data_IF_106101888680
#
_entry.id   IF_106101888680
#
_cell.length_a   1.000
_cell.length_b   1.000
_cell.length_c   1.000
_cell.angle_alpha   90.00
_cell.angle_beta   90.00
_cell.angle_gamma   90.00
#
_symmetry.space_group_name_H-M   'P 1'
#
loop_
_entity.id
_entity.type
_entity.pdbx_description
1 polymer ?
#
# COMPACT_ATOMS: atom_id res chain seq x y z
N UNK A 1 -41.75 -33.09 14.41
CA UNK A 1 -42.51 -33.58 13.19
C UNK A 1 -41.19 -33.41 12.24
N UNK A 2 -41.25 -33.91 11.00
CA UNK A 2 -40.39 -34.32 9.81
C UNK A 2 -41.11 -33.38 8.88
N UNK A 3 -39.99 -32.81 8.25
CA UNK A 3 -40.26 -32.48 6.77
C UNK A 3 -39.11 -31.65 6.54
N UNK A 4 -38.38 -32.95 5.37
CA UNK A 4 -38.27 -33.54 4.07
C UNK A 4 -37.50 -32.22 3.20
N UNK A 5 -36.63 -32.86 2.87
CA UNK A 5 -35.30 -32.25 0.85
C UNK A 5 -36.70 -32.39 0.27
N UNK A 6 -36.55 -31.41 -0.62
CA UNK A 6 -36.35 -31.62 -2.02
C UNK A 6 -34.73 -30.68 -2.50
N UNK A 7 -34.43 -31.93 -3.24
CA UNK A 7 -33.04 -31.29 -4.27
C UNK A 7 -33.89 -31.43 -5.53
N UNK A 8 -33.69 -30.23 -6.64
CA UNK A 8 -33.87 -30.29 -7.75
C UNK A 8 -32.70 -29.96 -8.31
N UNK A 9 -31.76 -31.16 -9.57
CA UNK A 9 -31.05 -31.16 -10.24
C UNK A 9 -31.75 -30.72 -11.50
N UNK A 10 -31.29 -29.74 -12.71
CA UNK A 10 -30.97 -29.91 -13.96
C UNK A 10 -30.14 -29.59 -15.05
N UNK A 11 -28.87 -29.81 -15.49
CA UNK A 11 -28.80 -30.96 -16.57
C UNK A 11 -28.48 -29.69 -17.77
N UNK A 12 -27.00 -29.59 -17.99
CA UNK A 12 -26.31 -29.62 -19.05
C UNK A 12 -27.42 -28.94 -20.23
N UNK A 13 -26.95 -27.92 -21.35
CA UNK A 13 -26.71 -27.71 -22.93
C UNK A 13 -25.40 -27.60 -22.67
N UNK A 14 -24.05 -28.16 -23.70
CA UNK A 14 -23.14 -27.36 -24.52
C UNK A 14 -23.29 -26.63 -25.63
N UNK A 15 -22.64 -25.96 -25.89
CA UNK A 15 -22.75 -25.82 -27.52
C UNK A 15 -21.28 -25.23 -27.54
N UNK A 16 -20.71 -25.64 -28.39
CA UNK A 16 -19.47 -25.62 -28.76
C UNK A 16 -19.60 -24.29 -30.32
N UNK A 17 -19.06 -23.46 -30.36
CA UNK A 17 -18.74 -22.73 -31.93
C UNK A 17 -17.09 -22.61 -32.31
N UNK A 18 -16.60 -23.64 -33.22
CA UNK A 18 -15.61 -23.38 -33.68
C UNK A 18 -15.68 -22.98 -34.95
N UNK A 19 -14.48 -21.87 -35.25
CA UNK A 19 -14.69 -21.02 -36.61
C UNK A 19 -13.60 -20.66 -36.82
N UNK A 20 -12.60 -21.62 -37.24
CA UNK A 20 -11.42 -21.44 -37.94
C UNK A 20 -11.52 -20.79 -39.51
N UNK A 21 -10.47 -19.71 -39.72
CA UNK A 21 -9.75 -19.43 -40.82
C UNK A 21 -8.40 -18.59 -40.87
N UNK A 22 -8.12 -19.15 -41.94
CA UNK A 22 -6.51 -19.60 -42.34
C UNK A 22 -6.01 -18.19 -43.17
N UNK A 23 -4.53 -17.76 -42.88
CA UNK A 23 -3.53 -17.69 -44.12
C UNK A 23 -3.73 -16.27 -45.42
N UNK A 24 -2.65 -15.78 -45.28
CA UNK A 24 -1.69 -15.83 -46.49
C UNK A 24 -0.53 -14.89 -45.95
N UNK A 25 0.70 -15.34 -46.30
CA UNK A 25 1.64 -14.82 -46.39
C UNK A 25 1.67 -13.77 -47.56
N UNK A 26 3.03 -12.88 -47.45
CA UNK A 26 3.88 -13.05 -48.35
C UNK A 26 4.91 -12.11 -48.00
N UNK A 27 6.50 -12.53 -48.82
CA UNK A 27 7.67 -12.02 -48.42
C UNK A 27 7.88 -11.51 -49.29
N UNK A 28 8.85 -10.13 -49.09
CA UNK A 28 10.12 -9.52 -50.02
C UNK A 28 10.90 -9.36 -49.34
N UNK A 29 12.17 -9.85 -50.01
CA UNK A 29 13.75 -9.40 -49.70
C UNK A 29 13.85 -8.20 -50.44
N UNK A 30 15.14 -7.50 -50.15
CA UNK A 30 15.83 -6.41 -49.86
C UNK A 30 17.48 -6.34 -49.76
N UNK A 31 18.45 -6.44 -50.10
CA UNK A 31 19.71 -6.30 -49.98
C UNK A 31 20.18 -5.37 -50.42
N UNK A 32 21.47 -4.28 -49.20
CA UNK A 32 22.71 -4.21 -50.00
C UNK A 32 23.43 -3.30 -48.51
N UNK A 33 24.22 -3.67 -47.94
CA UNK A 33 25.83 -3.39 -48.58
C UNK A 33 26.31 -2.18 -47.98
N UNK A 34 27.36 -1.98 -46.96
CA UNK A 34 28.49 -1.35 -46.85
C UNK A 34 28.35 0.38 -46.00
N UNK A 35 29.25 0.44 -44.97
CA UNK A 35 30.98 -0.07 -44.58
C UNK A 35 31.01 1.20 -43.29
N UNK A 36 31.60 0.22 -42.66
CA UNK A 36 32.84 0.94 -42.11
C UNK A 36 32.99 2.70 -41.16
N UNK A 37 32.96 2.33 -40.17
CA UNK A 37 34.02 2.89 -39.16
C UNK A 37 33.59 2.86 -37.59
N UNK A 38 34.90 2.63 -37.23
CA UNK A 38 35.20 2.46 -35.56
C UNK A 38 35.43 3.37 -34.88
N UNK A 39 34.71 3.69 -33.49
CA UNK A 39 35.43 4.53 -32.63
C UNK A 39 34.46 3.67 -31.20
N UNK A 40 35.86 3.01 -30.48
CA UNK A 40 34.93 2.60 -28.88
C UNK A 40 34.88 3.76 -27.94
N UNK A 41 33.70 2.93 -27.96
CA UNK A 41 33.59 4.20 -25.55
C UNK A 41 32.76 3.24 -25.09
N UNK A 42 33.36 2.67 -24.17
CA UNK A 42 33.13 1.68 -23.09
C UNK A 42 31.58 2.17 -22.34
N UNK A 43 30.20 1.21 -22.90
CA UNK A 43 29.28 1.61 -22.21
C UNK A 43 28.89 0.55 -21.46
N UNK A 44 28.26 0.81 -19.96
CA UNK A 44 28.17 -0.18 -18.86
C UNK A 44 26.52 -0.94 -19.31
N UNK A 45 26.24 -1.97 -19.41
CA UNK A 45 25.64 -2.78 -19.73
C UNK A 45 24.56 -2.97 -18.72
N UNK A 46 23.02 -1.54 -18.65
CA UNK A 46 22.15 -1.82 -18.28
C UNK A 46 20.80 -2.26 -18.83
N UNK A 47 20.79 -3.53 -18.88
CA UNK A 47 19.88 -4.07 -19.75
C UNK A 47 18.56 -4.40 -18.78
N UNK A 48 17.75 -4.40 -17.94
CA UNK A 48 15.78 -4.48 -17.57
C UNK A 48 15.63 -5.59 -18.50
N UNK A 49 14.87 -6.47 -18.40
CA UNK A 49 14.18 -7.15 -18.60
C UNK A 49 13.05 -6.02 -18.92
N UNK A 50 12.19 -5.92 -20.17
CA UNK A 50 10.90 -5.82 -20.35
C UNK A 50 9.89 -6.58 -19.56
N UNK A 51 8.63 -5.45 -19.28
CA UNK A 51 8.00 -6.74 -18.04
C UNK A 51 6.77 -6.86 -19.01
N UNK A 52 6.46 -8.49 -18.62
CA UNK A 52 4.67 -8.69 -18.72
C UNK A 52 4.31 -7.58 -18.22
N UNK A 53 2.62 -7.45 -18.94
CA UNK A 53 1.60 -6.56 -18.42
C UNK A 53 0.95 -7.24 -16.78
N UNK A 54 1.38 -6.96 -16.08
CA UNK A 54 0.46 -7.36 -15.22
C UNK A 54 -0.27 -5.86 -14.37
N UNK A 55 -1.11 -6.10 -14.17
CA UNK A 55 -2.24 -5.42 -13.68
C UNK A 55 -1.71 -4.92 -12.07
N UNK A 56 -1.02 -3.84 -11.68
CA UNK A 56 -0.84 -3.19 -10.56
C UNK A 56 -1.81 -3.74 -9.28
N UNK A 57 -0.76 -3.70 -8.18
CA UNK A 57 -1.54 -3.48 -6.79
C UNK A 57 -1.77 -1.91 -6.86
N UNK A 58 -2.72 -1.75 -5.99
CA UNK A 58 -2.75 0.36 -5.58
C UNK A 58 -1.44 1.00 -5.98
N UNK A 59 -1.73 1.54 -6.91
CA UNK A 59 -0.70 2.38 -7.61
C UNK A 59 -0.04 1.50 -8.96
N UNK A 60 -0.79 0.70 -9.63
CA UNK A 60 -0.37 0.38 -11.08
C UNK A 60 -0.13 1.12 -12.18
N UNK A 61 0.40 1.75 -12.31
CA UNK A 61 1.11 2.60 -13.45
C UNK A 61 2.12 1.72 -14.13
N UNK A 62 2.20 1.52 -15.55
CA UNK A 62 3.24 0.82 -16.57
C UNK A 62 4.48 1.58 -16.00
N UNK A 63 5.82 1.10 -15.08
CA UNK A 63 7.01 1.34 -14.90
C UNK A 63 7.32 2.42 -16.21
N UNK A 64 8.29 3.57 -15.53
CA UNK A 64 8.76 4.39 -16.08
C UNK A 64 10.00 4.76 -14.97
N UNK A 65 11.35 4.49 -15.02
CA UNK A 65 12.28 4.55 -14.02
C UNK A 65 12.45 5.67 -13.06
N UNK A 66 12.85 5.79 -11.85
CA UNK A 66 13.34 6.85 -11.20
C UNK A 66 14.59 7.58 -12.00
N UNK A 67 14.03 8.71 -13.17
CA UNK A 67 15.17 9.62 -13.67
C UNK A 67 14.85 9.79 -15.04
N UNK A 68 13.69 9.55 -15.52
CA UNK A 68 12.27 9.64 -16.74
C UNK A 68 12.23 11.17 -16.61
N UNK A 69 12.71 12.28 -17.55
CA UNK A 69 12.43 13.32 -17.66
C UNK A 69 11.24 13.56 -18.19
N UNK A 70 10.20 13.14 -17.44
CA UNK A 70 8.81 12.59 -18.12
C UNK A 70 8.39 14.12 -17.80
N UNK A 71 8.00 15.08 -18.59
CA UNK A 71 7.41 16.43 -19.35
C UNK A 71 5.94 16.41 -17.55
N UNK A 72 6.23 17.01 -16.52
CA UNK A 72 4.71 17.36 -15.57
C UNK A 72 3.85 17.55 -15.90
N UNK A 73 2.53 16.73 -16.21
CA UNK A 73 1.59 17.57 -16.82
C UNK A 73 0.34 17.51 -15.91
N UNK A 74 -0.35 18.64 -15.59
CA UNK A 74 -0.96 18.97 -14.91
C UNK A 74 -2.26 19.50 -15.23
N UNK A 75 -2.37 19.13 -16.56
CA UNK A 75 -3.91 19.43 -17.36
C UNK A 75 -4.03 21.31 -17.53
N UNK A 76 -4.73 21.50 -17.50
CA UNK A 76 -5.49 22.64 -16.94
C UNK A 76 -6.57 23.18 -15.71
N UNK A 77 -7.09 24.81 -15.10
CA UNK A 77 -7.79 24.68 -14.39
C UNK A 77 -9.12 25.45 -15.04
N UNK A 78 -10.15 25.11 -14.09
CA UNK A 78 -11.28 26.21 -14.55
C UNK A 78 -10.88 27.33 -13.40
N UNK A 79 -10.42 27.70 -12.05
CA UNK A 79 -9.90 28.49 -11.76
C UNK A 79 -8.79 28.38 -10.78
N UNK A 80 -7.96 29.88 -10.81
CA UNK A 80 -6.29 29.16 -10.51
C UNK A 80 -6.56 30.61 -9.48
N UNK A 81 -5.44 30.25 -8.46
CA UNK A 81 -5.71 31.46 -7.72
C UNK A 81 -3.51 31.66 -7.64
N UNK A 82 -2.84 32.33 -8.41
CA UNK A 82 -1.41 32.90 -8.05
C UNK A 82 -1.14 34.13 -7.95
N UNK A 83 -1.83 34.59 -6.61
CA UNK A 83 -1.97 35.97 -6.28
C UNK A 83 -2.57 35.58 -4.18
N UNK A 84 -1.15 35.74 -3.20
CA UNK A 84 -1.67 35.82 -1.99
C UNK A 84 -2.92 36.65 -1.49
N UNK A 85 -4.11 35.95 -1.21
CA UNK A 85 -5.31 35.87 -0.69
C UNK A 85 -5.75 35.13 0.05
N UNK A 86 -6.96 35.49 0.90
CA UNK A 86 -7.89 34.90 1.50
C UNK A 86 -9.41 34.96 1.28
N UNK A 87 -9.98 33.69 1.16
CA UNK A 87 -10.93 33.18 0.18
C UNK A 87 -11.75 33.06 1.37
N UNK A 88 -13.07 33.37 1.43
CA UNK A 88 -14.43 33.10 2.55
C UNK A 88 -15.72 32.35 1.95
N UNK A 89 -15.95 31.33 1.80
CA UNK A 89 -17.62 31.30 1.26
C UNK A 89 -17.72 31.07 -0.12
N UNK A 90 -16.59 30.86 -0.64
CA UNK A 90 -16.52 31.26 -2.69
C UNK A 90 -16.79 29.49 -2.84
N UNK A 91 -17.37 29.46 -3.83
CA UNK A 91 -17.74 28.49 -4.30
C UNK A 91 -16.69 28.43 -5.70
N UNK A 92 -15.79 26.91 -5.86
CA UNK A 92 -15.48 26.19 -7.02
C UNK A 92 -15.80 25.44 -7.71
N UNK A 93 -16.18 25.43 -9.05
CA UNK A 93 -16.82 24.03 -9.49
C UNK A 93 -16.00 23.76 -10.98
N UNK A 94 -15.62 22.76 -11.49
CA UNK A 94 -15.42 21.92 -12.68
C UNK A 94 -16.02 20.43 -13.47
N UNK A 95 -16.22 20.79 -14.34
CA UNK A 95 -16.62 19.48 -15.24
C UNK A 95 -15.59 19.21 -16.31
N UNK A 96 -14.88 20.01 -16.59
CA UNK A 96 -13.45 19.55 -17.75
C UNK A 96 -12.70 18.38 -17.65
N UNK A 97 -12.61 17.74 -18.75
CA UNK A 97 -11.42 16.71 -19.16
C UNK A 97 -10.23 17.25 -18.40
N UNK A 98 -9.23 16.70 -18.06
CA UNK A 98 -7.62 17.03 -17.28
C UNK A 98 -7.81 18.48 -16.90
N UNK A 99 -9.21 19.01 -16.12
CA UNK A 99 -9.23 20.32 -15.40
C UNK A 99 -9.41 20.11 -13.97
N UNK A 100 -8.81 21.16 -13.36
CA UNK A 100 -8.70 20.51 -11.84
C UNK A 100 -9.64 22.29 -11.35
N UNK A 101 -11.16 21.84 -10.59
CA UNK A 101 -12.04 22.68 -10.44
C UNK A 101 -11.52 24.10 -9.35
N UNK A 102 -10.05 23.80 -8.67
CA UNK A 102 -9.27 25.03 -8.29
C UNK A 102 -7.81 24.54 -8.40
N UNK A 103 -6.96 25.28 -8.44
CA UNK A 103 -5.55 25.26 -8.60
C UNK A 103 -4.98 26.79 -7.67
N UNK A 104 -3.99 26.23 -6.86
CA UNK A 104 -3.18 27.41 -6.15
C UNK A 104 -1.99 27.27 -6.65
N UNK A 105 -1.29 28.33 -7.30
CA UNK A 105 -0.32 27.92 -8.17
C UNK A 105 1.01 29.27 -7.43
N UNK A 106 1.43 28.70 -6.50
CA UNK A 106 2.55 29.51 -5.96
C UNK A 106 2.55 30.82 -4.95
N UNK A 107 1.23 30.67 -4.91
CA UNK A 107 1.04 31.54 -3.73
C UNK A 107 0.74 31.15 -2.37
N UNK A 108 0.54 32.06 -1.49
CA UNK A 108 0.47 32.07 -0.28
C UNK A 108 -1.48 32.06 0.09
N UNK A 109 -2.13 31.31 0.37
CA UNK A 109 -3.53 30.74 0.09
C UNK A 109 -4.46 30.46 1.41
N UNK A 110 -5.69 31.57 1.99
CA UNK A 110 -6.24 30.58 2.96
C UNK A 110 -7.37 30.90 1.89
N UNK A 111 -8.07 29.55 2.71
CA UNK A 111 -9.71 29.35 2.27
C UNK A 111 -10.41 28.82 3.46
N UNK A 112 -11.49 29.25 3.72
CA UNK A 112 -12.42 29.31 4.96
C UNK A 112 -13.64 29.36 4.36
N UNK A 113 -14.24 28.22 4.70
CA UNK A 113 -15.73 27.75 4.61
C UNK A 113 -16.31 28.14 2.30
N UNK A 114 -15.05 27.44 2.11
CA UNK A 114 -15.33 27.18 0.74
C UNK A 114 -15.78 26.00 0.26
N UNK A 115 -16.13 26.06 -1.27
CA UNK A 115 -16.68 24.26 -1.61
C UNK A 115 -15.86 24.20 -3.19
N UNK A 116 -15.64 23.40 -3.09
CA UNK A 116 -14.84 22.87 -4.37
C UNK A 116 -15.46 21.36 -5.04
N UNK A 117 -16.11 21.59 -5.93
CA UNK A 117 -16.60 20.45 -6.52
C UNK A 117 -16.08 20.37 -8.23
N UNK A 118 -15.20 19.12 -8.29
CA UNK A 118 -15.28 18.37 -9.58
C UNK A 118 -16.51 17.00 -9.47
N UNK A 119 -17.57 18.02 -10.49
CA UNK A 119 -18.73 17.01 -10.71
C UNK A 119 -18.59 16.36 -11.73
N UNK A 120 -17.92 16.34 -12.76
CA UNK A 120 -17.57 15.37 -13.82
C UNK A 120 -16.43 15.63 -14.34
N UNK A 121 -15.86 15.17 -15.66
CA UNK A 121 -14.48 15.01 -16.43
C UNK A 121 -13.38 14.20 -15.79
N UNK A 122 -12.84 13.38 -16.80
CA UNK A 122 -12.04 12.14 -17.01
C UNK A 122 -10.21 12.85 -17.35
N UNK A 123 -9.28 11.92 -16.42
CA UNK A 123 -8.12 12.87 -16.77
C UNK A 123 -7.73 11.57 -17.87
N UNK A 124 -7.34 12.20 -19.15
CA UNK A 124 -6.88 11.99 -20.63
C UNK A 124 -5.39 10.78 -20.19
N UNK A 125 -4.55 10.70 -18.97
CA UNK A 125 -3.23 10.20 -18.12
C UNK A 125 -3.84 9.57 -16.91
N UNK A 126 -3.88 8.15 -16.33
CA UNK A 126 -4.06 8.52 -15.55
C UNK A 126 -2.67 8.47 -14.48
N UNK A 127 -1.42 8.15 -14.77
CA UNK A 127 -0.42 8.22 -14.17
C UNK A 127 0.18 10.04 -14.03
N UNK A 128 -0.22 10.79 -15.22
CA UNK A 128 -0.58 11.98 -14.71
C UNK A 128 -1.29 12.73 -13.55
N UNK A 129 -2.85 12.19 -13.51
CA UNK A 129 -3.70 12.23 -12.47
C UNK A 129 -3.34 12.03 -11.12
N UNK A 130 -2.27 10.82 -10.88
CA UNK A 130 -1.93 10.19 -9.54
C UNK A 130 -0.74 10.72 -9.61
N UNK A 131 0.30 11.13 -10.65
CA UNK A 131 1.53 11.56 -10.01
C UNK A 131 1.61 13.47 -9.93
N UNK A 132 0.91 13.87 -10.31
CA UNK A 132 0.83 15.10 -10.77
C UNK A 132 -0.36 16.21 -10.20
N UNK A 133 -1.50 15.58 -10.07
CA UNK A 133 -2.58 16.22 -9.82
C UNK A 133 -3.46 16.88 -11.00
N UNK A 134 -3.46 15.86 -11.94
CA UNK A 134 -4.55 16.62 -13.53
C UNK A 134 -5.78 15.85 -13.08
N UNK A 135 -6.44 16.68 -13.07
CA UNK A 135 -8.03 16.32 -13.14
C UNK A 135 -8.21 16.25 -11.49
N UNK A 136 -7.13 16.94 -10.76
CA UNK A 136 -7.83 16.82 -8.54
C UNK A 136 -9.03 17.87 -8.75
N UNK A 137 -9.16 17.74 -7.58
CA UNK A 137 -10.31 18.66 -7.48
C UNK A 137 -9.81 20.41 -6.81
N UNK A 138 -8.95 19.77 -5.86
CA UNK A 138 -7.91 20.79 -5.51
C UNK A 138 -6.54 20.35 -5.95
N UNK A 139 -6.25 21.44 -6.67
CA UNK A 139 -4.59 21.56 -6.72
C UNK A 139 -3.38 22.30 -5.99
N UNK A 140 -2.75 22.14 -5.11
CA UNK A 140 -1.34 23.11 -4.68
C UNK A 140 -0.14 22.73 -5.29
N UNK A 141 0.56 23.32 -6.00
CA UNK A 141 1.83 23.33 -6.90
C UNK A 141 2.78 24.36 -6.77
N UNK A 142 3.83 24.53 -7.24
CA UNK A 142 4.50 25.56 -7.44
C UNK A 142 5.23 26.42 -5.99
N UNK A 143 5.30 25.40 -5.04
CA UNK A 143 5.75 25.81 -3.56
C UNK A 143 4.84 26.64 -2.78
N UNK A 144 3.43 26.43 -3.46
CA UNK A 144 2.09 27.29 -2.46
C UNK A 144 2.42 26.82 -1.12
N UNK A 145 1.73 27.91 -0.34
CA UNK A 145 1.53 27.59 1.00
C UNK A 145 -0.20 27.75 0.63
N UNK A 146 -0.91 26.49 1.07
CA UNK A 146 -2.59 26.35 0.78
C UNK A 146 -3.16 26.33 2.02
N UNK A 147 -3.49 27.17 3.05
CA UNK A 147 -4.30 26.47 4.42
C UNK A 147 -6.07 26.54 4.10
N UNK A 148 -6.80 25.07 4.21
CA UNK A 148 -7.73 25.10 3.92
C UNK A 148 -8.69 24.96 5.51
N UNK A 149 -9.88 25.19 5.45
CA UNK A 149 -10.57 25.74 6.74
C UNK A 149 -11.68 25.50 6.70
N UNK A 150 -12.56 24.97 7.53
CA UNK A 150 -14.38 24.64 7.70
C UNK A 150 -14.99 24.23 6.30
N UNK A 151 -14.22 23.47 5.43
CA UNK A 151 -14.46 23.58 3.97
C UNK A 151 -15.13 21.81 3.64
N UNK A 152 -15.89 22.00 2.12
CA UNK A 152 -15.91 20.97 1.96
C UNK A 152 -15.37 20.66 0.40
N UNK A 153 -15.11 19.99 0.13
CA UNK A 153 -14.25 19.13 -0.66
C UNK A 153 -14.80 18.28 -1.58
N UNK A 154 -15.70 18.07 -3.14
CA UNK A 154 -15.94 16.94 -3.60
C UNK A 154 -15.45 16.43 -5.05
N UNK A 155 -15.48 15.24 -5.29
CA UNK A 155 -15.41 15.00 -6.36
C UNK A 155 -16.20 13.51 -7.16
N UNK A 156 -16.68 13.55 -7.98
CA UNK A 156 -17.07 12.46 -8.79
C UNK A 156 -16.68 12.11 -10.55
N UNK A 157 -15.46 12.74 -10.59
CA UNK A 157 -14.13 12.61 -11.77
C UNK A 157 -13.26 11.58 -11.80
N UNK A 158 -13.24 10.81 -12.44
CA UNK A 158 -12.09 9.58 -12.57
C UNK A 158 -10.37 10.83 -12.33
N UNK A 159 -9.61 10.34 -11.68
CA UNK A 159 -8.49 10.81 -11.07
C UNK A 159 -8.65 11.89 -10.04
N UNK A 160 -10.02 12.35 -10.03
CA UNK A 160 -10.42 13.48 -9.27
C UNK A 160 -10.30 13.88 -7.82
N UNK A 161 -9.10 13.54 -7.48
CA UNK A 161 -8.22 13.58 -5.71
C UNK A 161 -9.26 15.07 -5.25
N UNK A 162 -9.14 14.59 -4.27
CA UNK A 162 -9.75 15.66 -3.28
C UNK A 162 -9.12 16.73 -3.08
N UNK A 163 -7.99 16.15 -2.56
CA UNK A 163 -6.90 18.09 -2.34
C UNK A 163 -5.69 17.14 -2.47
N UNK A 164 -4.76 17.97 -3.40
CA UNK A 164 -3.20 17.35 -3.84
C UNK A 164 -2.48 18.22 -3.49
N UNK A 165 -1.40 17.97 -2.67
CA UNK A 165 -0.04 18.53 -2.53
C UNK A 165 0.89 17.91 -3.44
N UNK A 166 1.52 18.57 -4.40
CA UNK A 166 2.54 18.71 -5.35
C UNK A 166 3.52 19.13 -5.42
N UNK A 167 4.35 18.87 -5.08
CA UNK A 167 6.07 19.70 -5.19
C UNK A 167 6.88 19.81 -4.44
N UNK A 168 8.40 19.78 -4.65
CA UNK A 168 8.84 20.66 -3.53
C UNK A 168 8.48 21.86 -2.95
N UNK A 169 8.46 22.13 -1.78
CA UNK A 169 8.12 22.90 -1.04
C UNK A 169 6.48 23.66 -0.98
N UNK A 170 5.89 22.85 -1.70
CA UNK A 170 4.50 23.41 -1.38
C UNK A 170 3.77 22.44 -0.29
N UNK A 171 3.01 23.34 0.28
CA UNK A 171 2.44 22.95 1.44
C UNK A 171 0.89 22.93 2.00
N UNK A 172 0.21 21.77 1.82
CA UNK A 172 -1.00 21.92 2.41
C UNK A 172 -1.05 22.09 3.79
N UNK A 173 -1.88 23.04 4.48
CA UNK A 173 -2.41 22.77 6.12
C UNK A 173 -3.83 22.63 5.73
N UNK A 174 -4.67 21.65 6.51
CA UNK A 174 -6.24 21.48 6.22
C UNK A 174 -6.71 20.98 7.31
N UNK A 175 -7.86 21.81 7.77
CA UNK A 175 -8.30 21.23 9.03
C UNK A 175 -9.97 21.45 9.23
N UNK A 176 -10.77 20.72 9.79
CA UNK A 176 -12.32 20.92 10.28
C UNK A 176 -12.70 20.95 8.80
N UNK A 177 -12.68 20.07 8.08
CA UNK A 177 -12.80 19.89 6.44
C UNK A 177 -13.60 18.42 5.95
N UNK A 178 -14.46 18.40 5.14
CA UNK A 178 -15.26 17.16 5.00
C UNK A 178 -14.65 16.87 3.42
N UNK A 179 -14.04 15.94 2.71
CA UNK A 179 -13.70 15.37 1.39
C UNK A 179 -14.35 14.41 0.83
N UNK A 180 -14.99 14.23 0.18
CA UNK A 180 -15.63 13.18 -0.53
C UNK A 180 -15.37 12.93 -1.97
N UNK A 181 -14.90 11.72 -2.41
CA UNK A 181 -15.06 11.46 -3.54
C UNK A 181 -15.21 10.18 -4.15
N UNK A 182 -15.55 9.85 -5.16
CA UNK A 182 -16.64 8.45 -5.65
C UNK A 182 -16.55 7.85 -6.86
N UNK A 183 -15.58 8.75 -7.79
CA UNK A 183 -14.66 7.90 -9.00
C UNK A 183 -13.43 7.28 -8.58
N UNK A 184 -12.90 6.21 -10.08
CA UNK A 184 -11.83 5.41 -9.82
C UNK A 184 -10.40 6.12 -9.38
N UNK A 185 -9.60 5.78 -8.62
CA UNK A 185 -7.98 6.49 -9.13
C UNK A 185 -8.47 8.09 -8.34
N UNK A 186 -9.08 8.23 -6.98
CA UNK A 186 -10.04 9.67 -6.46
C UNK A 186 -9.31 9.40 -5.29
N UNK A 187 -8.51 9.60 -4.74
CA UNK A 187 -7.90 9.46 -3.40
C UNK A 187 -8.44 10.81 -2.40
N UNK A 188 -8.13 10.84 -1.22
CA UNK A 188 -9.11 11.62 -0.37
C UNK A 188 -8.02 13.42 -0.58
N UNK A 189 -6.74 12.72 0.89
CA UNK A 189 -5.73 13.55 0.57
C UNK A 189 -4.37 12.92 -0.31
N UNK A 190 -4.17 13.63 -1.00
CA UNK A 190 -2.70 13.20 -1.83
C UNK A 190 -1.34 14.09 -1.68
N UNK A 191 -0.45 13.44 -1.93
CA UNK A 191 0.65 13.92 -1.89
C UNK A 191 1.76 13.48 -2.62
N UNK A 192 2.29 14.31 -3.46
CA UNK A 192 3.37 13.54 -4.23
C UNK A 192 4.61 14.76 -4.51
N UNK A 193 5.72 14.26 -4.91
CA UNK A 193 7.03 14.94 -5.61
C UNK A 193 7.48 16.05 -4.31
N UNK A 194 7.16 15.02 -3.43
CA UNK A 194 8.32 16.00 -2.63
C UNK A 194 7.37 16.87 -1.81
N UNK A 195 5.89 17.04 -2.00
CA UNK A 195 5.12 18.14 -1.29
C UNK A 195 5.21 17.48 0.09
N UNK A 196 3.93 18.53 0.80
CA UNK A 196 3.69 18.30 2.34
C UNK A 196 2.34 18.78 2.29
N UNK A 197 1.55 17.71 3.18
CA UNK A 197 0.44 17.91 3.80
C UNK A 197 0.19 17.56 5.35
N UNK A 198 -0.81 18.69 5.93
CA UNK A 198 -0.53 18.64 7.29
C UNK A 198 -2.43 18.67 7.66
N UNK A 199 -2.79 17.81 8.19
CA UNK A 199 -4.22 17.59 8.34
C UNK A 199 -4.88 17.40 9.49
N UNK A 200 -5.61 18.20 10.16
CA UNK A 200 -6.06 17.84 11.46
C UNK A 200 -8.05 18.22 11.52
N UNK A 201 -8.32 17.18 12.17
CA UNK A 201 -9.68 16.75 12.27
C UNK A 201 -11.10 16.86 11.13
N UNK A 202 -10.16 16.15 10.27
CA UNK A 202 -11.11 15.64 8.63
C UNK A 202 -11.96 15.13 8.68
N UNK A 203 -13.03 14.59 7.63
CA UNK A 203 -13.41 13.85 7.63
C UNK A 203 -13.42 13.73 6.25
N UNK A 204 -12.78 12.32 6.11
CA UNK A 204 -12.42 11.68 4.15
C UNK A 204 -13.23 10.49 3.90
N UNK A 205 -14.01 10.56 3.04
CA UNK A 205 -14.70 9.44 2.47
C UNK A 205 -14.35 8.83 0.98
N UNK A 206 -13.49 7.57 0.63
CA UNK A 206 -13.60 7.88 -1.10
C UNK A 206 -14.00 6.50 -1.39
N UNK A 207 -14.91 6.22 -2.11
CA UNK A 207 -15.63 5.40 -2.93
C UNK A 207 -15.18 4.38 -4.20
N UNK A 208 -14.23 5.07 -4.95
CA UNK A 208 -13.63 4.83 -6.33
C UNK A 208 -12.74 3.53 -5.47
N UNK A 209 -12.65 2.78 -7.00
CA UNK A 209 -11.63 1.75 -6.76
C UNK A 209 -9.82 2.73 -6.97
N UNK A 210 -8.98 2.24 -6.10
CA UNK A 210 -7.92 2.70 -6.18
C UNK A 210 -7.23 4.36 -5.46
N UNK A 211 -8.60 4.75 -4.51
CA UNK A 211 -8.79 5.47 -4.20
C UNK A 211 -8.51 5.51 -2.62
N UNK A 212 -7.32 5.37 -2.25
CA UNK A 212 -7.00 5.57 -0.82
C UNK A 212 -7.54 6.66 -0.14
N UNK A 213 -7.97 6.93 1.27
CA UNK A 213 -8.25 7.88 1.58
C UNK A 213 -7.07 9.13 2.08
N UNK A 214 -6.10 8.35 2.51
CA UNK A 214 -4.95 8.99 2.65
C UNK A 214 -3.90 8.30 1.75
N UNK A 215 -3.06 9.16 0.13
CA UNK A 215 -2.28 8.67 -0.43
C UNK A 215 -1.33 9.30 -0.61
N UNK A 216 -0.28 9.19 -0.83
CA UNK A 216 1.01 9.26 -1.57
C UNK A 216 1.73 8.44 -2.96
N UNK A 217 2.25 9.23 -4.30
CA UNK A 217 2.78 8.12 -4.81
C UNK A 217 4.18 8.68 -5.49
N UNK A 218 4.65 8.74 -6.55
CA UNK A 218 5.80 8.71 -7.17
C UNK A 218 6.46 9.78 -6.51
N UNK A 219 7.35 9.79 -6.34
CA UNK A 219 8.42 11.58 -5.61
C UNK A 219 8.42 11.24 -3.97
N UNK A 220 7.22 10.99 -3.54
CA UNK A 220 6.74 10.68 -2.43
C UNK A 220 6.69 12.07 -1.63
N UNK A 221 6.60 12.28 -0.33
CA UNK A 221 6.78 13.32 0.40
C UNK A 221 6.52 13.53 1.92
N UNK A 222 5.75 14.26 2.49
CA UNK A 222 5.40 13.95 3.81
C UNK A 222 3.77 14.60 4.06
N UNK A 223 3.43 13.71 5.19
CA UNK A 223 2.16 13.83 5.67
C UNK A 223 1.88 13.65 7.18
N UNK A 224 1.17 14.63 7.96
CA UNK A 224 0.82 14.55 9.03
C UNK A 224 -0.46 14.86 9.40
N UNK A 225 -1.07 13.62 9.75
CA UNK A 225 -2.81 13.78 10.28
C UNK A 225 -2.79 13.61 12.04
N UNK A 226 -3.82 14.56 12.47
CA UNK A 226 -4.07 14.51 13.67
C UNK A 226 -5.37 14.76 13.62
N UNK A 227 -5.72 13.60 14.14
CA UNK A 227 -7.39 13.47 14.83
C UNK A 227 -8.37 13.36 13.08
N UNK A 228 -10.10 13.19 13.47
CA UNK A 228 -10.78 12.87 12.28
C UNK A 228 -11.07 11.40 12.06
N UNK A 229 -11.42 11.01 10.56
CA UNK A 229 -12.21 9.84 10.36
C UNK A 229 -11.37 10.23 8.47
N UNK A 230 -11.41 8.72 8.33
CA UNK A 230 -10.86 8.61 6.72
C UNK A 230 -10.63 6.95 6.51
N UNK A 231 -12.31 6.94 5.29
CA UNK A 231 -13.17 5.95 5.18
C UNK A 231 -12.89 5.37 3.37
N UNK A 232 -12.20 4.57 3.43
CA UNK A 232 -12.36 3.75 1.88
C UNK A 232 -13.09 2.77 1.78
N UNK A 233 -14.21 2.56 0.74
CA UNK A 233 -14.94 1.92 0.20
C UNK A 233 -14.58 1.35 -0.93
N UNK A 234 -13.69 1.41 -1.83
CA UNK A 234 -13.68 1.07 -3.05
C UNK A 234 -12.58 0.05 -2.93
N UNK A 235 -12.45 -1.24 -3.94
CA UNK A 235 -11.56 -2.10 -4.46
C UNK A 235 -10.16 -1.61 -4.62
N UNK A 236 -9.21 -2.76 -3.79
CA UNK A 236 -7.98 -1.72 -3.79
C UNK A 236 -7.55 -0.21 -3.55
N UNK A 237 -7.89 -0.15 -1.95
CA UNK A 237 -8.24 1.34 -1.99
C UNK A 237 -8.02 1.44 -0.50
N UNK A 238 -6.81 1.45 0.34
CA UNK A 238 -6.68 1.05 1.09
C UNK A 238 -6.80 2.44 2.57
N UNK A 239 -6.92 2.77 3.43
CA UNK A 239 -7.11 3.90 4.25
C UNK A 239 -6.40 4.50 4.55
N UNK A 240 -4.77 4.11 4.23
CA UNK A 240 -3.71 4.23 3.70
C UNK A 240 -2.51 3.78 3.08
N UNK A 241 -1.81 4.80 1.87
CA UNK A 241 -1.08 4.26 0.81
C UNK A 241 0.08 5.11 1.11
N UNK A 242 0.86 4.47 1.52
CA UNK A 242 2.60 5.07 1.74
C UNK A 242 3.23 5.09 0.73
N UNK A 243 3.72 5.77 -0.20
CA UNK A 243 5.25 6.01 -0.80
C UNK A 243 5.88 7.31 -0.25
N UNK A 244 5.48 7.56 0.75
CA UNK A 244 6.23 8.74 1.79
C UNK A 244 6.49 8.43 3.06
N UNK A 245 6.84 9.91 3.53
CA UNK A 245 6.97 9.85 5.28
C UNK A 245 5.13 9.94 5.44
N UNK A 246 4.38 9.38 6.05
CA UNK A 246 3.30 9.29 6.82
C UNK A 246 3.76 8.80 8.09
N UNK A 247 2.77 10.18 9.00
CA UNK A 247 2.49 9.74 10.36
C UNK A 247 1.35 10.77 10.77
N UNK A 248 0.24 9.36 11.44
CA UNK A 248 -1.36 9.41 11.77
C UNK A 248 -1.18 9.76 13.31
N UNK A 249 -1.70 10.28 13.76
CA UNK A 249 -1.85 10.55 15.44
C UNK A 249 -3.82 11.01 15.63
N UNK A 250 -4.14 10.11 16.50
CA UNK A 250 -5.47 9.91 16.73
C UNK A 250 -6.65 9.80 15.99
N UNK A 251 -6.67 9.36 15.20
CA UNK A 251 -7.83 9.48 13.77
C UNK A 251 -8.13 7.48 13.94
N UNK A 252 -9.17 7.52 13.15
CA UNK A 252 -9.80 6.51 12.91
C UNK A 252 -9.68 6.19 11.35
N UNK A 253 -9.19 5.06 11.01
CA UNK A 253 -8.78 4.74 9.90
C UNK A 253 -9.40 3.23 9.49
N UNK A 254 -10.58 3.50 8.25
CA UNK A 254 -11.52 2.39 7.66
C UNK A 254 -11.31 2.18 6.42
N UNK A 255 -10.54 0.69 6.37
CA UNK A 255 -10.64 -0.19 4.65
C UNK A 255 -11.70 -0.57 4.44
N UNK A 256 -12.94 -0.40 3.69
CA UNK A 256 -14.29 -1.75 4.04
C UNK A 256 -14.14 -2.62 3.03
N UNK A 257 -13.14 -2.75 1.79
CA UNK A 257 -13.05 -3.19 0.64
C UNK A 257 -11.51 -3.70 0.46
N UNK A 258 -10.68 -3.98 1.05
CA UNK A 258 -9.20 -3.51 0.76
C UNK A 258 -8.19 -3.59 2.26
N UNK A 259 -7.37 -3.83 2.07
CA UNK A 259 -6.40 -3.87 3.04
C UNK A 259 -6.42 -2.26 3.65
N UNK A 260 -6.11 -2.22 5.30
CA UNK A 260 -6.16 -0.80 5.65
C UNK A 260 -4.84 0.18 5.91
N UNK A 261 -3.87 -0.50 5.59
CA UNK A 261 -2.38 -0.08 5.13
C UNK A 261 -1.36 -0.82 4.43
N UNK A 262 -0.59 0.26 3.33
CA UNK A 262 -0.01 -0.07 2.66
C UNK A 262 1.17 0.74 2.27
N UNK A 263 2.10 0.04 3.02
CA UNK A 263 4.11 1.06 2.45
C UNK A 263 4.74 0.49 1.39
N UNK A 264 4.76 1.02 0.36
CA UNK A 264 5.72 0.48 -0.59
C UNK A 264 7.19 1.20 -0.76
N UNK A 265 8.35 0.33 -0.60
CA UNK A 265 9.63 0.39 -0.61
C UNK A 265 10.39 1.50 0.40
N UNK A 266 11.43 2.18 0.39
CA UNK A 266 11.91 2.35 1.41
C UNK A 266 11.02 4.18 2.07
N UNK A 267 9.74 3.66 2.52
CA UNK A 267 8.53 4.52 2.99
C UNK A 267 8.01 4.13 4.10
N UNK A 268 7.28 5.36 4.62
CA UNK A 268 6.99 4.77 6.15
C UNK A 268 5.82 4.84 6.43
N UNK A 269 5.09 4.38 7.67
CA UNK A 269 3.96 4.55 8.44
C UNK A 269 4.12 5.15 9.75
N UNK A 270 4.10 5.75 10.49
CA UNK A 270 4.09 5.58 11.73
C UNK A 270 2.62 6.15 12.36
N UNK A 271 1.70 5.32 13.35
CA UNK A 271 0.62 5.85 14.24
C UNK A 271 0.58 5.79 15.31
N UNK A 272 0.49 6.69 16.17
CA UNK A 272 0.13 7.19 17.07
C UNK A 272 -1.60 7.01 17.93
N UNK A 273 -2.37 6.18 18.81
CA UNK A 273 -3.46 6.42 19.10
C UNK A 273 -4.48 6.22 17.81
N UNK A 274 -4.42 5.41 16.99
CA UNK A 274 -5.26 5.24 15.89
C UNK A 274 -6.10 4.38 16.37
N UNK A 275 -7.52 4.28 15.51
CA UNK A 275 -8.13 3.06 15.50
C UNK A 275 -8.17 2.68 13.68
N UNK A 276 -7.69 1.58 13.99
CA UNK A 276 -7.64 1.35 12.23
C UNK A 276 -8.41 0.07 11.79
N UNK A 277 -9.08 -0.31 10.83
CA UNK A 277 -9.62 -1.58 10.67
C UNK A 277 -9.38 -1.72 9.23
N UNK A 278 -9.37 -2.58 8.53
CA UNK A 278 -9.51 -3.55 7.44
C UNK A 278 -10.08 -4.70 7.03
N UNK A 279 -10.37 -4.46 5.76
CA UNK A 279 -11.66 -5.93 5.57
C UNK A 279 -11.41 -6.23 4.27
N UNK A 280 -10.08 -6.69 3.65
CA UNK A 280 -10.14 -6.85 2.37
C UNK A 280 -10.85 -8.41 1.85
N UNK A 281 -11.37 -7.79 0.68
CA UNK A 281 -12.86 -9.10 0.17
C UNK A 281 -11.55 -10.05 -0.02
N UNK A 282 -12.43 -11.46 0.12
CA UNK A 282 -12.27 -12.79 -0.70
C UNK A 282 -12.03 -12.22 -2.19
N UNK A 283 -13.58 -11.67 -2.65
CA UNK A 283 -13.71 -11.69 -4.05
C UNK A 283 -12.83 -10.60 -4.85
N UNK A 284 -11.69 -10.67 -5.03
CA UNK A 284 -10.27 -9.80 -5.56
C UNK A 284 -10.94 -9.18 -6.79
N UNK A 285 -11.76 -10.17 -7.64
CA UNK A 285 -12.41 -9.98 -8.96
C UNK A 285 -11.13 -10.05 -10.40
N UNK A 286 -10.41 -8.97 -10.63
CA UNK A 286 -9.25 -9.44 -11.14
C UNK A 286 -7.38 -9.29 -10.59
N UNK A 287 -7.91 -9.23 -9.26
CA UNK A 287 -6.57 -9.20 -8.13
C UNK A 287 -5.61 -10.47 -8.65
N UNK A 288 -4.68 -10.05 -8.36
CA UNK A 288 -3.61 -11.15 -8.69
C UNK A 288 -2.39 -11.52 -7.12
N UNK A 289 -2.93 -10.90 -5.83
CA UNK A 289 -3.27 -10.86 -4.80
C UNK A 289 -3.35 -12.73 -4.41
N UNK A 290 -1.79 -12.79 -4.19
CA UNK A 290 -1.85 -14.45 -3.57
C UNK A 290 -2.32 -14.64 -2.05
N UNK A 291 -2.90 -13.51 -0.98
CA UNK A 291 -3.53 -13.92 0.08
C UNK A 291 -4.18 -12.57 0.27
N UNK A 292 -5.29 -12.43 1.25
CA UNK A 292 -6.06 -11.78 1.82
C UNK A 292 -5.29 -10.84 2.65
N UNK A 293 -5.30 -10.10 3.40
CA UNK A 293 -4.34 -9.34 4.32
C UNK A 293 -5.03 -7.98 4.96
N UNK A 294 -4.33 -7.17 5.89
CA UNK A 294 -4.97 -5.86 6.27
C UNK A 294 -3.87 -4.93 6.23
N UNK A 295 -2.39 -5.53 6.51
CA UNK A 295 -1.38 -4.09 6.39
C UNK A 295 -0.30 -5.34 5.75
N UNK A 296 -0.34 -4.35 4.32
CA UNK A 296 0.95 -5.02 3.38
C UNK A 296 2.27 -4.05 3.23
N UNK A 297 3.58 -4.23 3.64
CA UNK A 297 4.43 -4.31 3.14
C UNK A 297 5.46 -4.61 2.27
N UNK A 298 5.55 -3.63 0.97
CA UNK A 298 6.28 -4.46 -0.21
C UNK A 298 7.15 -3.50 -0.88
N UNK A 299 7.68 -4.43 -1.82
CA UNK A 299 8.18 -3.53 -2.91
C UNK A 299 7.95 -3.92 -4.20
N UNK A 300 7.23 -3.13 -5.14
CA UNK A 300 6.50 -3.52 -6.24
C UNK A 300 7.65 -3.30 -7.58
N UNK A 301 8.49 -2.62 -7.44
CA UNK A 301 9.65 -2.94 -8.44
C UNK A 301 9.63 -2.12 -9.62
N UNK A 302 7.98 -0.96 -9.72
CA UNK A 302 7.43 -0.62 -10.65
C UNK A 302 8.44 0.52 -10.78
N UNK A 303 9.20 1.58 -9.69
CA UNK A 303 9.84 2.66 -10.05
C UNK A 303 8.63 4.06 -9.19
N UNK A 304 7.28 3.41 -8.27
CA UNK A 304 7.05 4.69 -7.79
C UNK A 304 7.52 4.68 -6.80
N UNK A 305 7.88 4.19 -5.64
CA UNK A 305 9.07 3.94 -4.77
C UNK A 305 10.33 3.53 -4.85
N UNK A 306 11.44 4.30 -3.83
CA UNK A 306 12.85 3.83 -3.82
C UNK A 306 12.71 2.14 -3.15
N UNK A 307 13.64 1.48 -3.81
CA UNK A 307 13.99 0.41 -3.11
C UNK A 307 14.84 0.67 -1.85
N UNK A 308 14.28 0.01 -0.85
CA UNK A 308 15.04 0.34 0.74
C UNK A 308 14.36 -0.39 1.54
N UNK A 309 14.79 0.58 3.02
CA UNK A 309 14.15 -0.30 4.33
C UNK A 309 13.08 0.22 4.59
N UNK A 310 11.68 -0.22 4.22
CA UNK A 310 10.20 0.07 4.79
C UNK A 310 10.09 0.32 6.27
N UNK A 311 9.54 1.23 7.13
CA UNK A 311 9.38 1.25 7.95
C UNK A 311 8.16 1.38 8.83
N UNK A 312 7.28 0.85 9.97
CA UNK A 312 5.81 0.38 10.56
C UNK A 312 5.94 1.00 11.54
N UNK A 313 5.50 2.05 12.20
CA UNK A 313 5.49 2.03 13.95
C UNK A 313 4.01 2.49 14.20
N UNK A 314 3.72 1.34 15.49
CA UNK A 314 2.36 1.60 15.78
C UNK A 314 2.57 1.87 17.49
N UNK A 315 2.10 2.67 18.07
CA UNK A 315 1.83 2.95 19.77
C UNK A 315 0.55 3.45 20.03
N UNK A 316 -0.09 2.83 20.95
CA UNK A 316 -1.29 2.41 21.62
C UNK A 316 -2.46 2.62 20.37
N UNK A 317 -3.58 2.29 20.70
CA UNK A 317 -4.69 2.41 19.69
C UNK A 317 -5.07 1.08 19.17
N UNK A 318 -5.73 0.52 18.23
CA UNK A 318 -5.94 -0.80 17.55
C UNK A 318 -6.04 -0.97 16.23
N UNK A 319 -5.63 -2.14 15.54
CA UNK A 319 -5.70 -2.89 14.30
C UNK A 319 -6.35 -4.19 14.60
N UNK A 320 -7.54 -3.90 13.67
CA UNK A 320 -8.26 -5.27 13.34
C UNK A 320 -8.30 -5.33 12.11
N UNK A 321 -8.04 -6.52 11.81
CA UNK A 321 -8.15 -7.11 10.66
C UNK A 321 -9.33 -8.06 10.39
N UNK A 322 -10.55 -7.86 9.55
CA UNK A 322 -11.99 -8.84 9.45
C UNK A 322 -11.89 -9.93 8.87
N UNK A 323 -10.38 -9.88 7.66
CA UNK A 323 -10.58 -10.83 6.69
C UNK A 323 -9.12 -11.36 6.61
N UNK A 324 -8.52 -12.26 6.53
CA UNK A 324 -7.06 -12.51 6.17
C UNK A 324 -6.25 -12.25 7.19
N UNK A 325 -4.63 -12.31 6.34
CA UNK A 325 -3.85 -12.07 7.62
C UNK A 325 -3.51 -10.96 7.91
N UNK A 326 -3.02 -10.59 8.88
CA UNK A 326 -3.44 -9.20 9.74
C UNK A 326 -2.51 -8.28 9.15
N UNK A 327 -0.99 -9.12 8.94
CA UNK A 327 0.21 -8.03 7.96
C UNK A 327 0.66 -9.57 7.02
N UNK A 328 0.91 -8.95 6.25
CA UNK A 328 1.80 -9.87 5.25
C UNK A 328 3.05 -8.68 4.72
N UNK A 329 3.79 -9.44 4.55
CA UNK A 329 5.22 -8.71 4.43
C UNK A 329 6.30 -9.59 3.02
N UNK A 330 6.48 -8.68 1.70
CA UNK A 330 7.15 -9.51 0.48
C UNK A 330 7.94 -8.21 -0.24
N UNK A 331 9.25 -8.98 -0.69
CA UNK A 331 10.13 -8.43 -1.45
C UNK A 331 10.68 -6.75 -0.97
N UNK A 332 10.92 -7.17 0.47
CA UNK A 332 11.31 -5.94 0.90
C UNK A 332 12.00 -6.06 2.44
N UNK A 333 13.12 -5.18 2.85
CA UNK A 333 13.22 -4.88 4.13
C UNK A 333 12.26 -4.27 4.75
N UNK A 334 12.00 -4.86 5.78
CA UNK A 334 10.90 -3.92 6.73
C UNK A 334 11.49 -4.19 8.19
N UNK A 335 11.25 -2.78 9.51
CA UNK A 335 11.62 -2.77 10.48
C UNK A 335 9.78 -2.42 11.22
N UNK A 336 9.20 -3.17 11.66
CA UNK A 336 8.37 -2.87 12.61
C UNK A 336 8.32 -2.83 14.00
N UNK A 337 7.74 -1.49 14.91
CA UNK A 337 7.32 -1.40 16.28
C UNK A 337 6.21 -1.33 16.70
N UNK A 338 5.99 -1.86 17.77
CA UNK A 338 4.79 -2.13 17.67
C UNK A 338 4.55 -2.21 19.63
N UNK A 339 4.06 -0.81 19.71
CA UNK A 339 3.90 -0.40 21.11
C UNK A 339 2.23 -0.48 22.03
N UNK A 340 1.88 -1.54 23.15
CA UNK A 340 0.74 -0.99 23.55
C UNK A 340 -0.72 -1.27 22.70
N UNK A 341 -0.11 -1.78 21.16
CA UNK A 341 -1.45 -1.63 20.69
C UNK A 341 -2.22 -2.85 20.78
N UNK A 342 -3.59 -2.41 20.56
CA UNK A 342 -4.89 -3.76 20.50
C UNK A 342 -4.53 -4.52 19.24
N UNK A 343 -4.33 -5.48 19.11
CA UNK A 343 -4.70 -6.41 17.62
C UNK A 343 -4.92 -7.22 17.62
N UNK A 344 -6.34 -7.44 16.79
CA UNK A 344 -7.61 -8.34 16.69
C UNK A 344 -7.34 -8.64 15.14
N UNK A 345 -7.66 -10.12 15.04
CA UNK A 345 -7.91 -10.33 13.68
C UNK A 345 -9.31 -11.38 13.92
N UNK A 346 -10.00 -11.27 13.49
CA UNK A 346 -11.34 -11.83 13.26
C UNK A 346 -11.62 -12.76 12.26
N UNK A 347 -10.82 -13.30 11.62
CA UNK A 347 -10.31 -14.45 11.05
C UNK A 347 -9.40 -15.38 11.63
N UNK A 348 -9.85 -16.19 12.36
CA UNK A 348 -8.98 -17.02 13.06
C UNK A 348 -8.38 -18.30 12.60
N UNK A 349 -8.57 -17.96 11.30
CA UNK A 349 -7.69 -19.15 10.47
C UNK A 349 -6.38 -18.40 9.81
N UNK A 350 -6.82 -17.30 9.57
CA UNK A 350 -5.33 -16.47 9.43
C UNK A 350 -4.38 -16.21 10.11
N UNK A 351 -3.40 -15.60 10.01
CA UNK A 351 -1.58 -15.37 10.51
C UNK A 351 -2.09 -14.68 10.62
N UNK A 352 -1.48 -14.36 12.17
CA UNK A 352 -0.37 -12.95 12.25
C UNK A 352 0.27 -12.38 11.93
N UNK A 353 1.05 -12.98 11.24
CA UNK A 353 2.02 -12.28 10.19
C UNK A 353 2.23 -13.86 8.88
N UNK A 354 2.53 -12.70 7.66
CA UNK A 354 3.15 -13.82 6.79
C UNK A 354 4.39 -12.78 6.06
N UNK A 355 5.38 -14.01 6.19
CA UNK A 355 6.69 -13.05 5.52
C UNK A 355 7.35 -13.79 4.70
N UNK A 356 7.12 -13.54 3.37
CA UNK A 356 7.63 -14.73 2.15
C UNK A 356 7.88 -13.54 0.90
N UNK A 357 8.51 -14.31 0.11
CA UNK A 357 8.35 -14.33 -1.45
C UNK A 357 7.44 -14.49 -2.35
N UNK A 358 7.02 -13.28 -2.96
CA UNK A 358 5.87 -13.69 -3.90
C UNK A 358 6.30 -14.54 -5.02
N UNK A 359 5.12 -14.87 -5.60
CA UNK A 359 5.27 -15.76 -6.79
C UNK A 359 5.71 -14.58 -8.01
N UNK A 360 5.78 -15.34 -9.15
CA UNK A 360 6.17 -14.55 -10.41
C UNK A 360 4.84 -13.43 -11.25
N UNK A 361 3.31 -13.72 -10.16
CA UNK A 361 2.34 -13.05 -11.11
C UNK A 361 2.18 -11.94 -11.17
N UNK A 362 2.67 -11.07 -10.00
CA UNK A 362 2.87 -9.48 -9.73
C UNK A 362 4.10 -9.18 -10.58
N UNK A 363 5.24 -9.66 -10.62
CA UNK A 363 6.47 -9.31 -11.44
C UNK A 363 7.38 -8.60 -10.32
N UNK A 364 6.66 -8.59 -9.04
CA UNK A 364 7.68 -8.26 -7.83
C UNK A 364 8.98 -8.51 -7.67
N UNK A 365 9.80 -8.12 -8.07
CA UNK A 365 11.22 -8.79 -7.87
C UNK A 365 11.14 -10.50 -8.88
N UNK A 366 12.01 -11.17 -8.58
CA UNK A 366 12.11 -12.50 -9.65
C UNK A 366 11.59 -13.43 -8.29
N UNK A 367 11.05 -14.53 -8.92
CA UNK A 367 10.18 -15.63 -7.95
C UNK A 367 11.35 -16.37 -7.46
N UNK A 368 11.16 -16.53 -5.94
CA UNK A 368 12.05 -17.41 -5.49
C UNK A 368 13.50 -16.60 -5.33
N UNK A 369 13.59 -15.24 -5.10
CA UNK A 369 14.53 -14.54 -4.94
C UNK A 369 14.51 -13.40 -4.16
N UNK A 370 12.83 -13.25 -3.95
CA UNK A 370 12.49 -11.94 -3.35
C UNK A 370 11.47 -12.08 -2.13
N UNK A 371 12.51 -12.75 -1.68
CA UNK A 371 11.59 -12.78 0.02
C UNK A 371 12.02 -11.41 0.62
N UNK A 372 11.39 -11.48 1.87
CA UNK A 372 11.13 -10.49 2.61
C UNK A 372 12.12 -10.60 4.19
N UNK A 373 13.01 -9.25 4.74
CA UNK A 373 13.05 -9.42 5.48
C UNK A 373 12.67 -8.55 6.74
N UNK A 374 12.31 -8.92 7.79
CA UNK A 374 11.33 -8.23 8.77
C UNK A 374 12.65 -8.37 10.23
N UNK A 375 12.21 -7.20 10.69
CA UNK A 375 13.35 -6.51 11.63
C UNK A 375 11.68 -6.21 12.73
N UNK A 376 11.06 -7.42 14.07
CA UNK A 376 10.05 -6.94 14.38
C UNK A 376 10.41 -6.64 15.89
N UNK A 377 9.87 -5.75 16.38
CA UNK A 377 10.28 -5.22 17.93
C UNK A 377 8.91 -5.17 18.47
N UNK A 378 8.48 -5.56 19.72
CA UNK A 378 7.12 -6.03 20.53
C UNK A 378 8.10 -5.38 21.88
N UNK A 379 7.09 -4.47 22.25
CA UNK A 379 7.42 -3.31 23.70
C UNK A 379 6.39 -3.16 24.31
N UNK A 380 6.20 -3.83 24.94
CA UNK A 380 5.17 -3.60 25.89
C UNK A 380 3.80 -4.36 24.94
N UNK A 381 4.06 -5.17 24.24
CA UNK A 381 3.46 -5.77 23.33
C UNK A 381 2.58 -7.00 23.65
N UNK A 382 1.32 -7.20 23.03
CA UNK A 382 0.84 -8.76 23.51
C UNK A 382 0.15 -9.07 21.90
N UNK A 383 1.36 -9.95 21.39
CA UNK A 383 0.71 -10.42 19.99
C UNK A 383 -0.01 -11.84 20.65
N UNK A 384 -0.25 -12.57 19.17
CA UNK A 384 -1.68 -13.71 19.17
C UNK A 384 -2.00 -14.06 17.88
N UNK A 385 -1.50 -15.29 17.78
CA UNK A 385 -1.67 -16.04 15.99
C UNK A 385 -0.47 -16.60 15.68
N UNK A 386 -0.53 -16.83 14.62
CA UNK A 386 0.62 -17.77 13.50
C UNK A 386 1.56 -16.91 13.13
N UNK A 387 2.98 -17.01 13.27
CA UNK A 387 3.51 -16.36 12.04
C UNK A 387 4.32 -17.36 11.39
N UNK A 388 4.09 -17.38 9.61
CA UNK A 388 4.87 -18.13 9.17
C UNK A 388 5.99 -17.22 8.28
N UNK A 389 6.96 -17.80 7.92
CA UNK A 389 8.00 -17.09 7.43
C UNK A 389 8.70 -18.44 6.65
N UNK A 390 8.81 -17.96 4.86
CA UNK A 390 9.17 -18.71 3.98
C UNK A 390 10.71 -18.52 4.49
N UNK A 391 11.16 -19.98 3.52
CA UNK A 391 12.53 -20.38 3.28
C UNK A 391 13.35 -19.29 2.57
N UNK A 392 12.71 -18.68 2.24
CA UNK A 392 13.88 -17.53 1.12
C UNK A 392 13.84 -16.06 2.01
N UNK A 393 13.33 -15.61 3.16
CA UNK A 393 12.47 -15.06 3.57
C UNK A 393 13.21 -14.74 5.17
N UNK A 394 13.29 -13.84 5.84
CA UNK A 394 13.77 -13.37 7.35
C UNK A 394 13.06 -12.64 8.22
N UNK A 395 13.31 -13.15 9.54
CA UNK A 395 12.56 -12.62 10.62
C UNK A 395 13.62 -12.67 11.89
N UNK A 396 13.54 -11.04 11.87
CA UNK A 396 14.47 -11.06 13.33
C UNK A 396 13.34 -10.79 14.81
N UNK A 397 12.63 -11.07 15.69
CA UNK A 397 11.83 -11.42 16.11
C UNK A 397 12.58 -10.89 17.89
N UNK A 398 12.12 -9.63 18.30
CA UNK A 398 12.80 -8.85 19.35
C UNK A 398 11.42 -9.01 20.68
N UNK A 399 11.08 -9.64 21.85
CA UNK A 399 10.12 -9.32 22.64
C UNK A 399 10.51 -8.87 24.24
N UNK A 400 10.57 -7.15 24.38
CA UNK A 400 10.84 -6.75 25.55
C UNK A 400 9.53 -6.08 26.18
N UNK A 401 10.28 -5.24 27.10
CA UNK A 401 9.35 -4.90 27.98
C UNK A 401 8.19 -5.05 28.46
N UNK A 402 8.19 -6.70 29.10
CA UNK A 402 6.84 -7.23 29.47
C UNK A 402 6.23 -7.54 28.02
N UNK A 403 6.58 -7.89 27.21
CA UNK A 403 5.33 -8.22 26.06
C UNK A 403 5.32 -9.87 26.20
N UNK A 404 4.29 -10.58 25.46
CA UNK A 404 3.98 -11.28 25.11
C UNK A 404 3.34 -12.29 23.88
N UNK A 405 3.62 -13.21 23.86
CA UNK A 405 3.46 -13.76 22.66
C UNK A 405 2.74 -14.83 22.33
N UNK A 406 1.46 -15.20 22.03
CA UNK A 406 0.91 -16.75 22.53
C UNK A 406 0.34 -17.22 20.62
N UNK A 407 1.44 -17.86 20.28
CA UNK A 407 0.97 -18.51 19.02
C UNK A 407 2.70 -19.28 18.56
N UNK A 408 2.72 -19.40 17.21
CA UNK A 408 3.85 -20.52 16.56
C UNK A 408 4.50 -19.70 15.75
N UNK A 409 5.88 -20.07 15.21
CA UNK A 409 6.30 -19.21 14.34
C UNK A 409 7.12 -20.34 13.51
N UNK A 410 6.82 -20.99 12.34
CA UNK A 410 7.43 -21.56 11.39
C UNK A 410 7.87 -21.26 10.44
N UNK A 411 8.67 -21.64 9.73
CA UNK A 411 9.74 -22.06 8.70
C UNK A 411 8.78 -22.57 7.62
N UNK A 412 8.57 -22.48 6.12
CA UNK A 412 7.82 -23.39 5.52
C UNK A 412 8.93 -23.24 4.30
N UNK A 413 8.55 -24.04 3.34
CA UNK A 413 9.06 -24.01 1.55
C UNK A 413 8.54 -22.60 0.84
N UNK A 414 9.26 -22.02 0.23
CA UNK A 414 8.57 -20.55 -1.01
C UNK A 414 8.05 -21.77 -1.73
N UNK A 415 6.74 -21.47 -1.93
CA UNK A 415 6.52 -21.79 -2.75
C UNK A 415 6.65 -21.94 -4.89
N UNK A 416 7.58 -20.82 -5.30
CA UNK A 416 7.87 -21.05 -5.97
C UNK A 416 9.62 -20.95 -6.02
N UNK A 417 9.65 -21.90 -5.07
CA UNK A 417 11.63 -22.45 -4.75
C UNK A 417 11.85 -21.09 -4.86
N UNK A 418 13.35 -21.45 -5.14
CA UNK A 418 14.52 -20.33 -4.68
C UNK A 418 15.60 -21.13 -3.40
N UNK A 419 17.01 -20.59 -3.38
CA UNK A 419 17.92 -20.78 -2.43
C UNK A 419 17.51 -20.34 -0.67
N UNK A 420 17.39 -21.70 0.17
CA UNK A 420 16.63 -20.86 1.08
C UNK A 420 18.17 -20.09 2.27
N UNK A 421 17.78 -18.90 2.48
CA UNK A 421 18.67 -18.29 3.27
C UNK A 421 19.19 -18.65 4.75
N UNK A 422 20.18 -18.32 5.45
CA UNK A 422 20.25 -18.53 6.57
C UNK A 422 19.47 -17.83 7.42
N UNK A 423 19.50 -17.51 9.02
CA UNK A 423 18.90 -17.28 9.95
C UNK A 423 17.15 -16.92 9.79
N UNK A 424 16.39 -17.58 8.65
CA UNK A 424 15.04 -17.27 8.61
C UNK A 424 13.96 -16.80 9.91
N UNK A 425 14.35 -17.50 10.88
CA UNK A 425 13.73 -17.22 12.33
C UNK A 425 14.57 -17.07 13.14
N UNK A 426 15.15 -16.13 13.99
CA UNK A 426 15.93 -15.69 14.67
C UNK A 426 14.74 -15.20 16.05
N UNK A 427 14.96 -15.57 17.05
CA UNK A 427 13.70 -14.86 18.16
C UNK A 427 14.37 -14.29 19.71
N UNK A 428 14.14 -13.50 19.48
CA UNK A 428 15.01 -13.26 21.07
C UNK A 428 13.93 -12.64 22.25
N UNK A 429 13.59 -13.17 23.38
CA UNK A 429 12.73 -12.86 24.30
C UNK A 429 13.57 -12.57 25.89
N UNK A 430 12.91 -11.16 25.55
CA UNK A 430 13.71 -10.43 26.54
C UNK A 430 13.13 -10.79 28.26
N UNK A 431 13.99 -10.14 29.24
CA UNK A 431 13.72 -10.16 30.60
C UNK A 431 11.84 -9.85 31.07
N UNK A 432 11.19 -10.56 31.56
CA UNK A 432 9.69 -10.23 32.13
C UNK A 432 8.78 -10.72 30.68
N UNK A 433 9.45 -11.09 29.38
CA UNK A 433 8.56 -11.27 28.72
C UNK A 433 8.41 -12.91 28.24
N UNK A 434 7.23 -13.26 27.90
CA UNK A 434 6.89 -14.92 27.92
C UNK A 434 6.37 -15.00 26.20
N UNK A 435 6.72 -15.96 26.00
CA UNK A 435 5.92 -16.97 25.10
C UNK A 435 5.39 -18.06 24.93
N UNK A 436 4.08 -18.64 24.85
CA UNK A 436 3.18 -19.44 24.83
C UNK A 436 2.88 -19.99 24.03
N UNK A 437 3.76 -21.26 23.81
CA UNK A 437 3.05 -22.25 22.24
C UNK A 437 1.63 -22.48 22.23
N UNK A 438 0.95 -22.28 21.54
CA UNK A 438 0.17 -22.59 20.77
C UNK A 438 0.31 -23.94 19.85
N UNK A 439 1.58 -24.36 19.28
CA UNK A 439 1.51 -25.53 18.40
C UNK A 439 3.14 -26.09 18.46
N UNK A 440 3.57 -26.76 17.96
CA UNK A 440 4.97 -26.95 17.75
C UNK A 440 5.83 -25.56 16.35
N UNK A 441 7.10 -25.68 16.91
CA UNK A 441 7.28 -24.56 15.99
C UNK A 441 8.47 -25.26 15.44
N UNK A 442 8.81 -24.06 14.25
CA UNK A 442 10.48 -24.25 13.78
C UNK A 442 10.95 -23.02 13.78
N UNK A 443 11.90 -22.98 14.19
CA UNK A 443 12.91 -21.52 14.04
C UNK A 443 14.31 -21.56 13.84
N UNK A 444 15.07 -20.93 13.46
CA UNK A 444 16.46 -21.03 13.35
C UNK A 444 17.65 -20.83 14.96
N UNK A 445 17.05 -19.87 15.38
CA UNK A 445 17.85 -19.52 16.51
C UNK A 445 16.83 -19.12 17.98
N UNK A 446 17.08 -19.34 19.14
CA UNK A 446 16.67 -19.04 20.27
C UNK A 446 17.32 -17.95 21.12
N UNK A 447 17.21 -16.84 21.70
CA UNK A 447 18.06 -15.76 22.77
C UNK A 447 17.05 -16.05 23.62
N UNK A 448 16.83 -16.61 24.84
CA UNK A 448 15.89 -16.78 26.04
C UNK A 448 16.23 -16.04 27.21
N UNK A 449 15.77 -14.89 27.70
CA UNK A 449 15.98 -14.33 28.62
C UNK A 449 14.74 -14.06 29.72
N UNK A 450 13.73 -14.85 29.12
CA UNK A 450 12.44 -14.85 29.82
C UNK A 450 11.98 -16.12 29.93
N UNK A 451 10.50 -15.94 29.58
CA UNK A 451 10.13 -17.50 29.95
C UNK A 451 9.09 -18.19 28.89
N UNK A 452 9.13 -19.50 28.39
CA UNK A 452 8.58 -20.08 27.17
C UNK A 452 7.56 -20.84 28.11
N UNK A 453 6.21 -20.82 28.02
CA UNK A 453 5.40 -21.68 28.61
C UNK A 453 5.20 -22.92 27.34
N UNK A 454 5.70 -23.80 26.87
CA UNK A 454 5.68 -24.74 25.89
C UNK A 454 4.27 -25.61 25.99
N UNK A 455 3.41 -25.67 27.00
CA UNK A 455 2.04 -26.35 26.34
C UNK A 455 2.15 -28.06 26.20
N UNK A 456 2.93 -28.72 26.03
CA UNK A 456 3.30 -30.09 25.23
C UNK A 456 3.52 -30.12 24.29
N UNK A 457 3.84 -29.07 23.63
CA UNK A 457 4.95 -28.38 22.30
C UNK A 457 6.31 -28.51 22.72
N UNK A 458 6.49 -28.21 21.30
CA UNK A 458 8.28 -28.43 21.23
C UNK A 458 8.46 -26.84 20.13
N UNK A 459 9.82 -26.81 20.01
CA UNK A 459 10.49 -25.86 19.35
C UNK A 459 11.61 -26.50 18.95
N UNK A 460 11.74 -26.88 17.39
CA UNK A 460 12.93 -27.25 16.77
C UNK A 460 13.40 -25.73 15.88
N UNK A 461 15.11 -25.96 16.34
CA UNK A 461 15.79 -25.59 16.02
C UNK A 461 16.56 -25.90 14.58
N UNK A 462 17.32 -25.01 13.72
CA UNK A 462 18.27 -25.24 12.76
C UNK A 462 18.76 -26.20 13.13
N UNK A 463 19.65 -26.78 13.80
CA UNK A 463 20.74 -27.44 14.15
C UNK A 463 20.19 -28.79 14.93
N UNK A 464 18.97 -29.10 14.54
CA UNK A 464 18.16 -30.24 14.98
C UNK A 464 17.76 -30.08 16.57
N UNK A 465 17.93 -29.66 17.37
CA UNK A 465 17.97 -29.79 18.92
C UNK A 465 16.69 -28.86 18.91
N UNK A 466 15.69 -30.02 19.78
CA UNK A 466 14.43 -29.85 20.40
C UNK A 466 14.05 -29.53 21.67
N UNK A 467 13.23 -28.15 22.19
CA UNK A 467 13.16 -27.83 23.22
C UNK A 467 11.99 -27.85 23.54
N UNK A 468 11.76 -28.66 24.87
CA UNK A 468 10.73 -28.86 25.02
C UNK A 468 10.95 -28.72 26.83
N UNK A 469 9.36 -28.71 27.62
CA UNK A 469 9.47 -28.75 28.83
C UNK A 469 10.53 -29.38 29.80
#
# INVERSE_FOLDING_TARGET
MRKAIKRLTSLTCAAALVVSLAACSEAQTGTSTSSEAASASATAASGAPDKPDGKGGPGGGAGGGFGGSGTVTQGTSANTIDTDTTEYSTSYTSTGDDENALRVDGATVTLNGVTVDKSAGSSSNTEDGDFYGMNAALLATNGATLTIENSTITSSAQNGNGVFSYGEGTTVNISDSTIKTSADNSGGIQTTGGGTTNATNLTVETSGNSSAAIRSDRGGGTVNVDGGSYTSNGYNSPAVYSTADITVKNADLTANNSEALVIEGQNSITLENCTVTGNMSDDKGTSSDENVHNVMIYQSMSGDADVGTSSFSMTGGSLTGKNGDLFHITNTHSVISLSGVTLTNEDTDANLMTITGNSASHGWGTAGSNGAQVELTADNQKLEGKIVVDSISTLDMTLQNGSSFTGTINIVENAAGGTAVENNAVVTIGSGCTWTLTGDCTITSLTNNGTINFNGHTITLADGTVLSK
#
